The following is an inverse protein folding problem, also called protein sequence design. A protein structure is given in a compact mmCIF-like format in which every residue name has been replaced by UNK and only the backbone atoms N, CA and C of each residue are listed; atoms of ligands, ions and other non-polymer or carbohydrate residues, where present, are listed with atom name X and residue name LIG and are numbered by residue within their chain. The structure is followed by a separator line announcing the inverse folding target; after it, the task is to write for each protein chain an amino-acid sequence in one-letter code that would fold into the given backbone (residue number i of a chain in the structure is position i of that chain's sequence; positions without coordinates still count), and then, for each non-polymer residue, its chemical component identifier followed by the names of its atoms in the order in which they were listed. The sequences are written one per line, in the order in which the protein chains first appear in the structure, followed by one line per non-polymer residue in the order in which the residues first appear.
data_IF_011942223437
#
_entry.id   IF_011942223437
#
_cell.length_a   1.000
_cell.length_b   1.000
_cell.length_c   1.000
_cell.angle_alpha   90.00
_cell.angle_beta   90.00
_cell.angle_gamma   90.00
#
_symmetry.space_group_name_H-M   'P 1'
#
loop_
_entity.id
_entity.type
_entity.pdbx_description
1 polymer ?
#
# COMPACT_ATOMS: atom_id res chain seq x y z
N UNK A 1 31.61 -5.58 -39.52
CA UNK A 1 30.70 -5.38 -38.70
C UNK A 1 29.80 -6.58 -38.16
N UNK A 2 29.20 -7.38 -38.88
CA UNK A 2 28.26 -8.34 -38.23
C UNK A 2 29.95 -9.25 -37.55
N UNK A 3 31.00 -9.96 -37.69
CA UNK A 3 31.40 -10.93 -37.11
C UNK A 3 32.12 -10.26 -35.67
N UNK A 4 32.28 -9.14 -35.64
CA UNK A 4 32.21 -7.89 -34.26
C UNK A 4 30.98 -7.89 -33.02
N UNK A 5 30.16 -8.05 -33.61
CA UNK A 5 28.92 -8.28 -33.07
C UNK A 5 28.37 -9.34 -32.24
N UNK A 6 28.79 -10.21 -33.30
CA UNK A 6 28.90 -11.98 -32.63
C UNK A 6 29.42 -12.07 -31.67
N UNK A 7 31.16 -11.57 -32.03
CA UNK A 7 31.64 -11.91 -30.86
C UNK A 7 31.86 -11.30 -30.07
N UNK A 8 31.25 -10.28 -29.83
CA UNK A 8 30.11 -8.98 -28.47
C UNK A 8 29.21 -9.52 -28.23
N UNK A 9 28.48 -10.32 -28.63
CA UNK A 9 27.02 -11.39 -28.09
C UNK A 9 27.66 -12.23 -27.40
N UNK A 10 28.37 -12.74 -28.02
CA UNK A 10 29.25 -14.34 -27.45
C UNK A 10 29.64 -14.18 -26.04
N UNK A 11 30.44 -12.88 -26.22
CA UNK A 11 31.42 -12.18 -24.72
C UNK A 11 30.21 -12.09 -23.76
N UNK A 12 29.18 -11.45 -24.15
CA UNK A 12 28.40 -10.83 -23.11
C UNK A 12 27.19 -12.29 -22.92
N UNK A 13 26.67 -12.68 -23.52
CA UNK A 13 26.27 -13.99 -23.28
C UNK A 13 27.05 -15.22 -21.85
N UNK A 14 28.38 -15.32 -22.30
CA UNK A 14 29.30 -16.08 -22.02
C UNK A 14 28.99 -15.57 -19.97
N UNK A 15 29.20 -14.71 -19.62
CA UNK A 15 29.45 -14.45 -18.45
C UNK A 15 27.94 -14.68 -17.59
N UNK A 16 26.70 -15.24 -17.63
CA UNK A 16 25.50 -15.34 -16.69
C UNK A 16 25.68 -14.42 -15.40
N UNK A 17 25.39 -15.49 -14.82
CA UNK A 17 25.04 -15.08 -13.15
C UNK A 17 26.26 -15.07 -12.50
N UNK A 18 28.01 -15.06 -13.06
CA UNK A 18 29.06 -14.98 -12.88
C UNK A 18 29.42 -13.51 -12.97
N UNK A 19 28.31 -12.75 -13.73
CA UNK A 19 29.16 -11.33 -14.35
C UNK A 19 28.58 -10.39 -12.50
N UNK A 20 27.97 -10.89 -11.65
CA UNK A 20 27.55 -10.49 -10.52
C UNK A 20 28.47 -11.55 -9.02
N UNK A 21 28.55 -10.62 -7.89
CA UNK A 21 29.03 -11.33 -6.94
C UNK A 21 28.41 -12.41 -6.12
N UNK A 22 28.99 -13.37 -5.67
CA UNK A 22 28.19 -14.48 -4.80
C UNK A 22 27.44 -14.04 -4.06
N UNK A 23 27.85 -13.14 -3.01
CA UNK A 23 27.43 -12.27 -2.06
C UNK A 23 26.15 -11.86 -2.09
N UNK A 24 26.11 -11.19 -3.60
CA UNK A 24 25.21 -10.54 -3.85
C UNK A 24 23.63 -11.79 -3.89
N UNK A 25 23.99 -12.82 -4.79
CA UNK A 25 23.02 -14.00 -4.78
C UNK A 25 23.23 -14.59 -3.57
N UNK A 26 23.37 -14.85 -2.75
CA UNK A 26 23.23 -15.36 -1.19
C UNK A 26 22.53 -14.71 -0.70
N UNK A 27 23.01 -13.68 -0.89
CA UNK A 27 21.87 -12.20 0.01
C UNK A 27 20.67 -12.19 -0.51
N UNK A 28 20.26 -11.94 -2.16
CA UNK A 28 19.04 -12.53 -2.51
C UNK A 28 18.39 -13.39 -1.92
N UNK A 29 19.22 -14.53 -2.24
CA UNK A 29 18.31 -15.98 -1.67
C UNK A 29 17.65 -15.85 -0.44
N UNK A 30 19.09 -15.59 0.92
CA UNK A 30 18.02 -15.27 2.08
C UNK A 30 17.04 -14.09 2.34
N UNK A 31 16.99 -13.12 1.53
CA UNK A 31 15.84 -12.09 1.74
C UNK A 31 14.76 -12.51 0.73
N UNK A 32 14.72 -13.51 0.01
CA UNK A 32 13.82 -13.97 -0.70
C UNK A 32 13.16 -15.35 -0.08
N UNK A 33 13.81 -15.81 1.34
CA UNK A 33 13.26 -16.96 2.35
C UNK A 33 12.67 -16.06 3.14
N UNK A 34 13.07 -14.62 2.98
CA UNK A 34 12.04 -13.97 4.81
C UNK A 34 10.86 -13.71 4.83
N UNK A 35 10.00 -14.12 5.72
CA UNK A 35 8.65 -13.57 5.98
C UNK A 35 8.11 -12.52 6.84
N UNK A 36 7.21 -12.05 6.36
CA UNK A 36 6.23 -11.59 7.29
C UNK A 36 5.89 -12.45 8.72
N UNK A 37 5.28 -11.64 9.86
CA UNK A 37 5.41 -12.64 10.92
C UNK A 37 4.03 -13.43 10.74
N UNK A 38 3.38 -13.53 9.70
CA UNK A 38 2.39 -14.90 9.15
C UNK A 38 3.39 -16.13 8.55
N UNK A 39 4.22 -15.78 8.16
CA UNK A 39 5.31 -16.92 7.34
C UNK A 39 4.42 -17.13 6.00
N UNK A 40 3.74 -16.72 5.84
CA UNK A 40 3.32 -16.76 4.34
C UNK A 40 3.99 -16.04 3.28
N UNK A 41 3.99 -14.55 4.13
CA UNK A 41 4.18 -13.69 2.08
C UNK A 41 5.90 -13.30 2.64
N UNK A 42 6.35 -12.83 1.48
CA UNK A 42 7.73 -12.20 0.97
C UNK A 42 7.92 -10.95 1.79
N UNK A 43 8.85 -11.08 2.56
CA UNK A 43 9.16 -9.58 3.02
C UNK A 43 9.60 -8.71 2.39
N UNK A 44 10.58 -8.89 1.01
CA UNK A 44 11.08 -8.50 -0.01
C UNK A 44 10.60 -8.88 -1.59
N UNK A 45 10.26 -7.81 -2.53
CA UNK A 45 9.95 -8.18 -3.88
C UNK A 45 11.54 -8.14 -4.44
N UNK A 46 11.96 -8.14 -5.74
CA UNK A 46 13.32 -8.51 -6.21
C UNK A 46 13.44 -7.15 -6.59
N UNK A 47 12.77 -6.37 -6.87
CA UNK A 47 13.14 -4.81 -7.39
C UNK A 47 13.46 -4.24 -6.18
N UNK A 48 12.65 -4.07 -4.68
CA UNK A 48 12.85 -4.12 -3.30
C UNK A 48 14.18 -4.10 -3.17
N UNK A 49 14.35 -5.56 -3.52
CA UNK A 49 15.74 -5.88 -2.93
C UNK A 49 17.30 -5.48 -3.28
N UNK A 50 16.82 -5.48 -4.68
CA UNK A 50 18.28 -4.77 -4.86
C UNK A 50 18.31 -3.26 -5.21
N UNK A 51 16.97 -2.04 -4.95
CA UNK A 51 17.35 -1.42 -4.35
C UNK A 51 17.85 -1.01 -2.80
N UNK A 52 18.09 -1.61 -2.18
CA UNK A 52 17.95 -1.43 -0.94
C UNK A 52 19.74 -2.24 -0.57
N UNK A 53 19.68 -3.21 -1.47
CA UNK A 53 21.17 -3.64 -1.70
C UNK A 53 22.24 -2.98 -2.13
N UNK A 54 21.91 -1.83 -3.18
CA UNK A 54 22.71 -0.76 -4.14
C UNK A 54 23.13 0.08 -2.70
N UNK A 55 22.16 0.81 -2.13
CA UNK A 55 22.04 1.67 -1.00
C UNK A 55 23.31 1.42 0.42
N UNK A 56 22.75 -0.07 0.47
CA UNK A 56 23.95 -0.28 1.03
C UNK A 56 25.52 -0.65 0.59
N UNK A 57 25.75 -1.37 -0.54
CA UNK A 57 26.71 -1.87 -1.14
C UNK A 57 26.79 -1.08 -2.31
N UNK A 58 27.13 0.25 -2.65
CA UNK A 58 27.23 1.23 -3.65
C UNK A 58 28.27 1.41 -4.44
N UNK A 59 29.29 0.79 -4.26
CA UNK A 59 30.42 0.44 -5.06
C UNK A 59 30.53 -1.49 -5.76
N UNK A 60 29.29 -2.03 -5.53
CA UNK A 60 29.48 -3.54 -5.61
C UNK A 60 28.85 -3.60 -6.80
N UNK A 61 28.99 -4.46 -7.93
CA UNK A 61 28.46 -4.24 -9.59
C UNK A 61 26.83 -5.14 -9.21
N UNK A 62 25.92 -4.95 -9.02
CA UNK A 62 24.73 -5.41 -9.21
C UNK A 62 23.58 -5.22 -10.24
N UNK A 63 23.27 -6.47 -10.52
CA UNK A 63 22.20 -6.49 -11.88
C UNK A 63 20.81 -5.95 -11.63
N UNK A 64 20.31 -5.43 -12.89
CA UNK A 64 19.00 -4.61 -13.14
C UNK A 64 17.93 -5.80 -12.35
N UNK A 65 16.92 -5.49 -11.98
CA UNK A 65 15.53 -6.05 -11.74
C UNK A 65 15.05 -7.02 -13.07
N UNK A 66 15.07 -6.19 -14.04
CA UNK A 66 15.46 -7.22 -15.44
C UNK A 66 16.14 -8.14 -15.88
N UNK A 67 17.36 -8.25 -15.33
CA UNK A 67 18.07 -9.03 -15.54
C UNK A 67 17.72 -10.38 -15.03
N UNK A 68 17.47 -10.37 -13.59
CA UNK A 68 17.37 -11.05 -12.71
C UNK A 68 16.22 -11.92 -12.84
N UNK A 69 14.87 -11.35 -13.57
CA UNK A 69 13.52 -11.83 -13.69
C UNK A 69 13.90 -12.38 -15.16
N UNK A 70 15.03 -11.88 -16.18
CA UNK A 70 15.10 -13.20 -17.05
C UNK A 70 16.24 -14.37 -16.91
N UNK A 71 16.97 -14.14 -15.66
CA UNK A 71 17.34 -15.72 -15.09
C UNK A 71 16.05 -16.25 -14.49
N UNK A 72 15.38 -15.91 -14.43
CA UNK A 72 14.07 -16.87 -12.98
C UNK A 72 12.98 -17.36 -14.66
N UNK A 73 13.08 -16.51 -15.35
CA UNK A 73 11.86 -16.92 -16.55
C UNK A 73 13.17 -17.79 -17.58
N UNK A 74 14.05 -17.87 -17.49
CA UNK A 74 15.06 -19.10 -18.52
C UNK A 74 15.63 -20.11 -17.25
N UNK A 75 14.82 -20.42 -15.67
CA UNK A 75 14.89 -21.65 -15.49
C UNK A 75 16.66 -21.04 -14.75
N UNK A 76 17.54 -20.61 -14.93
CA UNK A 76 18.95 -20.59 -14.60
C UNK A 76 18.70 -20.09 -13.09
N UNK A 77 17.70 -19.81 -12.09
CA UNK A 77 17.84 -18.82 -10.61
C UNK A 77 16.68 -20.47 -9.99
N UNK A 78 17.29 -20.23 -8.52
CA UNK A 78 15.96 -20.63 -7.33
C UNK A 78 15.30 -20.42 -7.60
N UNK A 79 14.65 -18.88 -7.62
CA UNK A 79 13.00 -18.63 -7.74
C UNK A 79 12.46 -19.17 -9.07
N UNK A 80 11.75 -19.84 -8.98
CA UNK A 80 10.74 -20.54 -10.35
C UNK A 80 10.00 -19.20 -10.57
N UNK A 81 9.82 -18.99 -11.74
CA UNK A 81 8.70 -18.39 -12.15
C UNK A 81 7.68 -18.34 -11.64
N UNK A 82 6.84 -19.43 -11.21
CA UNK A 82 5.24 -19.50 -10.44
C UNK A 82 5.39 -18.63 -9.08
N UNK A 83 6.87 -18.82 -8.62
CA UNK A 83 6.89 -18.07 -6.81
C UNK A 83 6.43 -16.60 -7.45
N UNK A 84 6.19 -16.13 -8.44
CA UNK A 84 6.44 -14.77 -8.74
C UNK A 84 4.37 -14.25 -8.20
N UNK A 85 4.59 -12.70 -7.43
CA UNK A 85 3.14 -12.74 -6.84
C UNK A 85 2.33 -12.62 -7.98
N UNK A 86 2.66 -11.97 -9.70
CA UNK A 86 1.52 -11.78 -10.33
C UNK A 86 1.66 -12.81 -11.62
N UNK A 87 2.36 -13.96 -11.51
CA UNK A 87 2.29 -14.99 -12.57
C UNK A 87 0.79 -15.74 -13.12
N UNK A 88 0.19 -16.05 -11.02
CA UNK A 88 -0.86 -16.61 -11.71
C UNK A 88 -2.49 -15.85 -11.42
N UNK A 89 -2.10 -14.53 -11.67
CA UNK A 89 -3.20 -14.01 -11.62
C UNK A 89 -4.19 -13.90 -12.46
N UNK A 90 -4.98 -14.87 -12.25
CA UNK A 90 -6.40 -14.71 -13.61
C UNK A 90 -6.91 -13.75 -13.52
N UNK A 91 -7.15 -12.81 -14.78
CA UNK A 91 -8.07 -11.95 -15.07
C UNK A 91 -9.74 -12.30 -14.65
N UNK A 92 -10.64 -12.11 -14.00
CA UNK A 92 -11.54 -11.83 -13.66
C UNK A 92 -12.29 -11.74 -14.88
N UNK A 93 -13.64 -12.81 -15.59
CA UNK A 93 -14.28 -12.53 -16.43
C UNK A 93 -15.02 -11.02 -16.01
N UNK A 94 -15.00 -10.16 -17.21
CA UNK A 94 -15.61 -8.83 -17.34
C UNK A 94 -16.98 -9.72 -17.35
N UNK A 95 -18.13 -9.13 -16.04
CA UNK A 95 -19.52 -9.42 -16.44
C UNK A 95 -20.12 -8.38 -17.36
N UNK A 96 -20.56 -8.68 -18.51
CA UNK A 96 -21.33 -7.67 -19.16
C UNK A 96 -22.40 -7.14 -18.40
N UNK A 97 -23.18 -7.49 -17.73
CA UNK A 97 -24.03 -7.05 -17.07
C UNK A 97 -23.32 -6.52 -15.62
N UNK A 98 -22.83 -5.24 -15.61
CA UNK A 98 -22.95 -4.50 -14.93
C UNK A 98 -24.40 -3.73 -14.43
N UNK A 99 -25.16 -3.60 -13.26
CA UNK A 99 -25.76 -2.78 -12.82
C UNK A 99 -25.61 -1.59 -13.11
N UNK A 100 -26.85 -0.82 -14.01
CA UNK A 100 -26.52 0.92 -13.47
C UNK A 100 -26.14 1.22 -12.44
N UNK A 101 -25.11 2.48 -12.43
CA UNK A 101 -24.46 3.07 -11.42
C UNK A 101 -25.98 4.08 -10.70
N UNK A 102 -25.96 3.97 -8.92
CA UNK A 102 -26.92 4.37 -8.42
C UNK A 102 -26.74 6.25 -9.09
N UNK A 103 -27.57 6.66 -8.35
CA UNK A 103 -27.91 8.25 -9.13
C UNK A 103 -27.74 8.84 -8.15
N UNK A 104 -27.39 8.64 -6.82
CA UNK A 104 -27.29 8.98 -5.76
C UNK A 104 -26.20 9.70 -5.73
N UNK A 105 -26.26 11.45 -5.94
CA UNK A 105 -24.81 12.29 -5.85
C UNK A 105 -24.97 13.36 -4.49
N UNK A 106 -25.09 12.94 -3.61
CA UNK A 106 -25.56 13.43 -2.26
C UNK A 106 -23.76 13.62 -1.40
N UNK A 107 -23.45 14.42 -1.55
CA UNK A 107 -22.06 14.93 -0.55
C UNK A 107 -22.62 15.20 1.03
N UNK A 108 -22.04 14.39 1.93
CA UNK A 108 -22.28 14.48 3.32
C UNK A 108 -21.14 15.65 3.53
N UNK A 109 -20.46 16.93 2.98
CA UNK A 109 -20.12 17.59 3.82
C UNK A 109 -19.35 18.25 2.62
N UNK A 110 -18.12 18.44 2.60
CA UNK A 110 -17.31 19.62 1.95
C UNK A 110 -16.91 18.59 0.50
N UNK A 111 -17.09 19.37 -0.39
CA UNK A 111 -17.11 18.44 -1.89
C UNK A 111 -15.61 18.35 -1.63
N UNK A 112 -14.69 17.23 -2.35
CA UNK A 112 -12.79 16.86 -2.97
C UNK A 112 -12.81 18.13 -3.59
N UNK A 113 -13.93 18.76 -4.51
CA UNK A 113 -13.08 20.21 -5.41
C UNK A 113 -13.07 21.07 -4.60
N UNK A 114 -13.26 21.49 -3.49
CA UNK A 114 -13.10 22.59 -2.26
C UNK A 114 -11.22 22.30 -2.13
N UNK A 115 -10.92 20.87 -2.15
CA UNK A 115 -9.25 21.18 -1.77
C UNK A 115 -8.93 21.78 -2.72
N UNK A 116 -7.66 22.07 -1.55
CA UNK A 116 -6.38 22.91 -2.14
C UNK A 116 -5.64 21.85 -3.28
N UNK A 117 -5.42 22.93 -4.24
CA UNK A 117 -4.22 21.73 -5.33
C UNK A 117 -2.90 21.40 -4.72
N UNK A 118 -2.47 22.03 -3.84
CA UNK A 118 -1.26 21.34 -2.86
C UNK A 118 -1.31 20.34 -2.48
N UNK A 119 -2.50 20.08 -1.28
CA UNK A 119 -2.88 18.47 -1.88
C UNK A 119 -2.53 17.38 -2.82
N UNK A 120 -3.05 18.16 -3.71
CA UNK A 120 -3.07 16.90 -5.18
C UNK A 120 -1.76 16.45 -5.58
N UNK A 121 -0.51 17.89 -5.40
CA UNK A 121 0.60 17.53 -5.79
C UNK A 121 1.22 16.59 -4.68
N UNK A 122 0.63 15.95 -3.98
CA UNK A 122 0.87 15.64 -2.70
C UNK A 122 2.98 16.07 -1.63
N UNK A 123 2.97 17.17 -1.91
CA UNK A 123 4.41 17.61 -1.62
C UNK A 123 4.20 18.20 0.26
N UNK A 124 3.12 17.83 0.75
CA UNK A 124 3.16 18.56 1.87
C UNK A 124 2.87 17.16 2.87
N UNK A 125 2.65 16.76 4.11
CA UNK A 125 2.27 15.69 4.88
C UNK A 125 0.94 16.22 5.87
N UNK A 126 -0.02 15.20 6.16
CA UNK A 126 -1.21 15.97 6.51
C UNK A 126 -2.39 15.40 6.41
N UNK A 127 -2.25 15.19 5.06
CA UNK A 127 -3.38 15.10 3.97
C UNK A 127 -3.66 13.64 4.54
N UNK A 128 -4.87 12.77 4.89
CA UNK A 128 -5.16 11.85 4.81
C UNK A 128 -6.80 10.82 4.39
N UNK A 129 -6.54 9.85 3.21
CA UNK A 129 -7.67 9.41 3.24
C UNK A 129 -8.04 8.38 4.01
N UNK A 130 -9.39 8.07 3.79
CA UNK A 130 -10.13 7.55 5.40
C UNK A 130 -10.95 6.36 4.40
N UNK A 131 -10.89 5.03 4.62
CA UNK A 131 -11.82 4.16 4.43
C UNK A 131 -11.99 3.22 5.45
N UNK A 132 -13.26 2.04 5.09
CA UNK A 132 -13.35 1.15 5.65
C UNK A 132 -13.17 -0.04 4.66
N UNK A 133 -12.76 -1.24 5.09
CA UNK A 133 -12.41 -2.53 5.07
C UNK A 133 -13.27 -3.57 5.38
N UNK A 134 -14.32 -4.27 4.68
CA UNK A 134 -15.17 -5.26 5.60
C UNK A 134 -14.89 -6.05 4.54
N UNK A 135 -14.70 -7.28 5.68
CA UNK A 135 -14.07 -8.99 5.36
C UNK A 135 -15.29 -9.38 4.98
N UNK A 136 -16.39 -10.05 5.62
CA UNK A 136 -17.54 -10.89 5.52
C UNK A 136 -18.48 -9.69 5.67
N UNK A 137 -19.45 -10.28 4.84
CA UNK A 137 -20.74 -9.46 4.37
C UNK A 137 -21.60 -9.47 5.80
N UNK A 138 -21.72 -8.66 6.40
CA UNK A 138 -23.03 -8.80 7.44
C UNK A 138 -23.35 -7.70 8.47
N UNK A 139 -24.36 -7.65 9.48
CA UNK A 139 -24.75 -6.47 9.63
C UNK A 139 -23.56 -6.20 11.27
N UNK A 140 -23.41 -7.12 11.64
CA UNK A 140 -22.73 -7.14 12.87
C UNK A 140 -21.21 -7.21 13.12
N UNK A 141 -20.52 -7.75 11.70
CA UNK A 141 -19.34 -7.82 11.20
C UNK A 141 -17.97 -7.30 11.42
N UNK A 142 -17.19 -6.72 12.19
CA UNK A 142 -16.30 -6.01 12.44
C UNK A 142 -15.75 -5.87 11.39
N UNK A 143 -15.55 -4.52 11.10
CA UNK A 143 -13.97 -3.92 10.19
C UNK A 143 -12.79 -3.32 10.52
N UNK A 144 -12.29 -2.97 9.68
CA UNK A 144 -11.10 -2.68 9.92
C UNK A 144 -10.74 -0.88 8.98
N UNK A 145 -11.27 0.45 9.84
CA UNK A 145 -10.78 1.63 9.50
C UNK A 145 -9.44 2.06 9.50
N UNK A 146 -8.67 2.55 8.19
CA UNK A 146 -7.57 2.86 7.19
C UNK A 146 -8.00 3.86 7.19
N UNK A 147 -6.79 4.79 7.42
CA UNK A 147 -6.56 6.20 6.91
C UNK A 147 -4.70 5.66 6.41
N UNK A 148 -4.96 6.79 5.21
CA UNK A 148 -3.34 6.68 4.55
C UNK A 148 -3.22 8.15 4.01
N UNK A 149 -1.71 8.27 4.73
CA UNK A 149 -1.71 9.92 4.21
C UNK A 149 -0.85 9.56 3.14
N UNK A 150 -0.96 10.79 2.78
CA UNK A 150 -1.06 10.63 1.00
C UNK A 150 0.49 11.06 0.46
N UNK A 151 1.28 12.08 0.97
CA UNK A 151 2.77 12.05 0.81
C UNK A 151 3.55 11.01 1.01
N UNK A 152 3.68 10.21 2.14
CA UNK A 152 4.42 9.28 2.95
C UNK A 152 3.87 7.85 2.66
N UNK A 153 2.48 7.91 2.40
CA UNK A 153 1.80 5.97 2.06
C UNK A 153 1.64 5.61 3.60
N UNK A 154 2.10 6.30 4.60
CA UNK A 154 1.80 5.57 5.91
C UNK A 154 0.66 5.43 5.96
N UNK A 155 0.27 4.21 6.96
CA UNK A 155 -1.42 3.71 7.10
C UNK A 155 -1.42 3.53 8.54
N UNK A 156 -2.50 3.68 8.83
CA UNK A 156 -2.74 3.44 10.12
C UNK A 156 -4.25 2.59 10.18
N UNK A 157 -4.02 1.78 10.86
CA UNK A 157 -5.49 0.41 10.58
C UNK A 157 -5.86 -0.02 12.29
N UNK A 158 -7.23 0.41 11.95
CA UNK A 158 -8.08 0.03 13.29
C UNK A 158 -9.01 -0.74 13.15
N UNK A 159 -9.22 -2.10 13.74
CA UNK A 159 -10.54 -2.89 13.91
C UNK A 159 -11.65 -1.88 14.58
N UNK A 160 -12.53 -2.27 14.38
CA UNK A 160 -13.98 -1.29 14.76
C UNK A 160 -15.01 -3.03 14.86
N UNK A 161 -15.79 -2.58 16.15
CA UNK A 161 -16.78 -3.48 16.35
C UNK A 161 -17.72 -4.00 15.40
N UNK A 162 -17.85 -2.58 14.68
CA UNK A 162 -19.22 -2.42 13.31
C UNK A 162 -18.72 -1.42 12.66
N UNK A 163 -19.89 -1.37 11.04
CA UNK A 163 -19.02 0.02 10.82
C UNK A 163 -20.26 0.90 10.36
N UNK A 164 -20.72 1.50 12.06
CA UNK A 164 -22.14 2.29 12.19
C UNK A 164 -21.53 3.86 12.21
N UNK A 165 -21.80 4.73 12.15
CA UNK A 165 -21.29 6.24 12.39
C UNK A 165 -20.80 6.62 13.44
N UNK A 166 -21.51 6.21 14.50
CA UNK A 166 -20.89 6.79 16.20
C UNK A 166 -19.88 5.60 16.35
N UNK A 167 -19.61 4.56 15.62
CA UNK A 167 -18.25 3.37 16.43
C UNK A 167 -17.47 4.40 15.29
N UNK A 168 -17.44 4.58 14.02
CA UNK A 168 -16.53 5.10 13.25
C UNK A 168 -16.18 6.59 13.77
N UNK A 169 -16.91 7.32 14.06
CA UNK A 169 -16.42 8.60 14.60
C UNK A 169 -15.57 8.74 16.11
N UNK A 170 -16.60 7.63 17.05
CA UNK A 170 -15.35 7.91 17.88
C UNK A 170 -14.31 7.52 17.51
N UNK A 171 -13.85 6.76 17.08
CA UNK A 171 -12.53 5.72 16.53
C UNK A 171 -11.57 7.06 15.68
N UNK A 172 -12.33 7.56 14.76
CA UNK A 172 -11.73 8.82 14.24
C UNK A 172 -11.23 10.17 15.31
N UNK A 173 -11.68 10.39 16.32
CA UNK A 173 -11.75 11.27 17.20
C UNK A 173 -10.39 10.76 18.09
N UNK A 174 -10.46 9.41 18.67
CA UNK A 174 -9.23 9.26 18.97
C UNK A 174 -7.83 8.75 18.31
N UNK A 175 -7.80 8.71 17.19
CA UNK A 175 -6.96 8.71 16.08
C UNK A 175 -6.23 9.77 15.82
N UNK A 176 -7.24 11.39 15.64
CA UNK A 176 -6.64 12.12 15.43
C UNK A 176 -6.38 13.14 16.44
N UNK A 177 -6.70 13.03 18.13
CA UNK A 177 -6.30 13.39 19.33
C UNK A 177 -5.18 12.89 19.32
N UNK A 178 -4.63 11.59 18.97
CA UNK A 178 -3.28 11.58 19.78
C UNK A 178 -2.30 12.07 19.21
N UNK A 179 -2.17 12.74 17.85
CA UNK A 179 -1.38 13.75 17.56
C UNK A 179 -1.94 14.71 16.65
N UNK A 180 -2.78 15.60 16.88
CA UNK A 180 -3.10 16.63 16.23
C UNK A 180 -2.45 17.16 15.29
N UNK A 181 -1.18 17.33 15.46
CA UNK A 181 -0.45 18.37 14.22
C UNK A 181 -0.35 17.36 13.08
N UNK A 182 -0.15 15.94 12.93
CA UNK A 182 -0.13 15.32 11.58
C UNK A 182 -1.50 15.12 10.81
N UNK A 183 -2.36 15.64 11.40
CA UNK A 183 -3.62 15.70 10.59
C UNK A 183 -4.19 17.08 10.26
N UNK A 184 -4.02 17.18 8.87
CA UNK A 184 -4.44 18.62 8.52
C UNK A 184 -5.64 18.67 7.57
N UNK A 185 -6.01 17.14 6.60
CA UNK A 185 -7.25 17.20 6.09
C UNK A 185 -7.20 15.34 6.66
N UNK A 186 -8.92 15.35 6.11
CA UNK A 186 -9.39 13.96 6.35
C UNK A 186 -10.19 14.09 5.08
N UNK A 187 -9.85 12.76 4.26
CA UNK A 187 -10.69 13.07 2.87
C UNK A 187 -11.82 11.57 2.68
N UNK A 188 -12.94 11.33 2.74
CA UNK A 188 -13.50 10.22 2.88
C UNK A 188 -14.91 9.95 1.56
N UNK A 189 -14.94 9.33 1.24
CA UNK A 189 -16.25 8.33 0.27
C UNK A 189 -17.64 8.76 0.66
N UNK A 190 -18.72 8.52 0.17
CA UNK A 190 -19.85 9.15 0.37
C UNK A 190 -20.50 8.24 1.43
N UNK A 191 -19.92 6.84 1.66
CA UNK A 191 -20.80 6.00 2.69
C UNK A 191 -21.26 6.51 4.29
N UNK A 192 -22.27 6.04 4.44
CA UNK A 192 -23.36 6.36 4.89
C UNK A 192 -22.51 6.14 7.09
N UNK A 193 -21.34 5.42 7.02
CA UNK A 193 -20.74 5.07 7.97
C UNK A 193 -20.10 6.41 8.12
N UNK A 194 -20.01 7.13 7.52
CA UNK A 194 -18.79 8.74 7.32
C UNK A 194 -20.07 9.86 7.30
N UNK A 195 -20.97 9.72 7.83
CA UNK A 195 -21.94 10.70 8.20
C UNK A 195 -22.09 11.56 8.95
N UNK A 196 -20.95 11.35 10.02
CA UNK A 196 -20.70 11.98 11.19
C UNK A 196 -19.41 12.53 11.07
N UNK A 197 -18.68 12.29 9.96
CA UNK A 197 -17.10 13.11 10.15
C UNK A 197 -16.98 14.42 9.81
N UNK A 198 -17.60 15.08 9.36
CA UNK A 198 -17.58 16.42 9.13
C UNK A 198 -17.36 17.05 10.45
N UNK A 199 -18.23 16.32 11.78
CA UNK A 199 -18.09 17.17 12.84
C UNK A 199 -17.18 17.33 13.16
N UNK A 200 -15.93 16.27 13.05
CA UNK A 200 -14.27 16.33 13.64
C UNK A 200 -13.69 18.17 13.07
N UNK A 201 -14.53 18.69 11.95
CA UNK A 201 -13.96 20.41 11.84
C UNK A 201 -14.01 20.98 13.14
N UNK A 202 -15.22 20.51 13.67
CA UNK A 202 -15.56 21.28 15.07
C UNK A 202 -14.97 20.56 16.69
N UNK A 203 -14.22 19.61 16.47
CA UNK A 203 -13.32 19.79 17.76
C UNK A 203 -12.60 20.82 18.31
N UNK A 204 -12.60 20.55 19.62
CA UNK A 204 -11.39 21.56 19.72
C UNK A 204 -10.15 21.67 20.23
N UNK A 205 -9.56 20.34 19.38
CA UNK A 205 -8.20 20.30 19.82
C UNK A 205 -7.87 19.86 18.42
N UNK A 206 -8.62 19.62 17.09
CA UNK A 206 -8.70 19.63 15.68
C UNK A 206 -8.50 20.91 14.69
N UNK A 207 -7.62 21.37 14.12
CA UNK A 207 -7.29 22.39 13.56
C UNK A 207 -6.94 20.98 12.00
N UNK A 208 -8.39 20.66 11.61
CA UNK A 208 -7.81 19.71 10.36
C UNK A 208 -9.51 20.12 9.31
N UNK A 209 -9.45 19.70 7.79
CA UNK A 209 -10.60 20.00 7.02
C UNK A 209 -11.03 18.17 6.80
N UNK A 210 -12.58 18.64 6.64
CA UNK A 210 -13.00 17.26 6.18
C UNK A 210 -13.43 17.59 4.66
N UNK A 211 -12.71 16.68 3.67
CA UNK A 211 -13.02 16.24 2.63
C UNK A 211 -14.23 15.44 2.13
N UNK A 212 -14.87 15.18 1.23
CA UNK A 212 -16.12 14.17 0.44
C UNK A 212 -15.33 14.18 -0.94
N UNK A 213 -15.56 12.85 -1.69
CA UNK A 213 -15.09 12.45 -2.83
C UNK A 213 -16.46 12.86 -3.88
N UNK A 214 -16.45 12.79 -4.79
CA UNK A 214 -17.57 12.71 -5.33
C UNK A 214 -18.16 11.16 -5.83
N UNK A 215 -19.41 11.06 -6.35
CA UNK A 215 -20.30 9.94 -5.57
C UNK A 215 -19.46 9.22 -7.14
N UNK A 216 -19.19 7.83 -6.98
CA UNK A 216 -18.74 6.71 -7.95
C UNK A 216 -17.35 7.03 -8.60
N UNK A 217 -16.24 7.84 -7.48
CA UNK A 217 -15.08 8.56 -8.19
C UNK A 217 -14.27 7.55 -6.77
N UNK A 218 -14.30 6.29 -6.93
CA UNK A 218 -12.78 5.82 -5.91
C UNK A 218 -11.56 6.12 -6.64
N UNK A 219 -11.06 6.29 -7.43
CA UNK A 219 -9.88 6.87 -8.19
C UNK A 219 -9.40 8.26 -7.12
N UNK A 220 -10.66 9.04 -6.52
CA UNK A 220 -10.50 10.13 -6.01
C UNK A 220 -9.25 9.92 -4.36
N UNK A 221 -9.15 8.79 -4.32
CA UNK A 221 -8.42 7.68 -2.87
C UNK A 221 -7.74 6.73 -3.42
N UNK A 222 -6.83 6.81 -4.60
CA UNK A 222 -6.05 5.90 -4.79
C UNK A 222 -5.00 5.44 -3.93
N UNK A 223 -4.19 6.62 -2.99
CA UNK A 223 -3.25 5.99 -1.91
C UNK A 223 -4.24 4.93 -0.76
N UNK A 224 -5.10 5.01 -0.58
CA UNK A 224 -6.10 4.34 0.32
C UNK A 224 -6.36 2.38 -0.56
N UNK A 225 -7.02 2.75 -1.82
CA UNK A 225 -7.15 1.76 -2.35
C UNK A 225 -5.76 1.05 -2.10
N UNK A 226 -4.83 1.63 -2.61
CA UNK A 226 -3.57 0.46 -2.96
C UNK A 226 -2.98 0.20 -1.80
N UNK A 227 -3.04 0.75 -0.51
CA UNK A 227 -2.84 0.49 1.21
C UNK A 227 -4.08 -0.92 1.44
N UNK A 228 -4.99 -0.97 1.07
CA UNK A 228 -6.52 -1.91 1.38
C UNK A 228 -6.11 -2.97 0.49
N UNK A 229 -5.56 -2.83 -1.24
CA UNK A 229 -4.96 -3.63 -1.63
C UNK A 229 -3.80 -4.85 -0.86
N UNK A 230 -3.02 -3.81 -0.07
CA UNK A 230 -1.77 -4.72 0.33
C UNK A 230 -2.11 -5.76 2.10
N UNK A 231 -2.96 -4.44 2.99
CA UNK A 231 -4.11 -5.03 3.70
C UNK A 231 -4.47 -6.22 3.38
N UNK A 232 -5.40 -6.93 2.04
CA UNK A 232 -5.87 -8.01 2.24
C UNK A 232 -4.60 -9.32 1.57
N UNK A 233 -3.54 -8.78 1.49
CA UNK A 233 -2.52 -9.79 1.63
C UNK A 233 -2.46 -10.56 2.97
N UNK A 234 -2.76 -9.89 3.83
CA UNK A 234 -2.91 -10.27 5.86
C UNK A 234 -4.07 -10.60 5.67
N UNK A 235 -5.27 -9.75 5.37
CA UNK A 235 -6.61 -9.75 6.05
C UNK A 235 -7.73 -10.28 4.53
N UNK A 236 -7.84 -11.30 4.38
CA UNK A 236 -8.51 -11.71 3.10
C UNK A 236 -9.71 -11.39 2.85
N UNK A 237 -10.25 -10.76 1.75
CA UNK A 237 -12.01 -11.10 1.54
C UNK A 237 -12.46 -12.10 1.53
N UNK A 238 -13.54 -11.66 2.48
CA UNK A 238 -14.84 -12.76 2.67
C UNK A 238 -14.82 -13.35 3.91
N UNK A 239 -13.33 -13.25 4.49
CA UNK A 239 -13.25 -14.13 5.84
C UNK A 239 -13.79 -13.16 6.92
N UNK A 240 -14.66 -13.44 7.77
CA UNK A 240 -14.81 -12.88 9.32
C UNK A 240 -13.68 -11.71 10.00
N UNK A 241 -14.08 -10.87 9.77
CA UNK A 241 -12.72 -10.11 10.83
C UNK A 241 -12.87 -10.26 12.38
N UNK A 242 -13.40 -11.13 12.55
CA UNK A 242 -13.34 -11.56 14.54
C UNK A 242 -12.54 -12.57 14.56
N UNK A 243 -12.18 -13.73 13.46
CA UNK A 243 -11.08 -14.08 13.45
C UNK A 243 -9.58 -13.24 13.35
N UNK A 244 -9.84 -12.16 13.57
CA UNK A 244 -8.27 -11.74 13.63
C UNK A 244 -8.13 -10.64 15.05
N UNK A 245 -6.91 -10.64 15.35
CA UNK A 245 -7.10 -9.97 16.68
C UNK A 245 -7.11 -7.95 16.69
N UNK A 246 -6.68 -7.38 17.61
CA UNK A 246 -6.65 -5.72 16.99
C UNK A 246 -4.76 -5.58 16.78
N UNK A 247 -4.17 -6.47 17.31
CA UNK A 247 -2.78 -6.35 17.29
C UNK A 247 -1.89 -7.19 15.98
N UNK A 248 -2.95 -7.67 15.30
CA UNK A 248 -2.74 -8.66 14.32
C UNK A 248 -3.14 -7.65 13.08
N UNK A 249 -4.35 -6.66 13.19
CA UNK A 249 -4.63 -5.76 12.48
C UNK A 249 -3.49 -5.03 12.44
N UNK A 250 -2.97 -4.16 13.54
CA UNK A 250 -1.78 -3.02 13.53
C UNK A 250 -0.53 -3.76 13.12
N UNK A 251 -0.14 -5.02 13.43
CA UNK A 251 0.99 -5.58 12.84
C UNK A 251 0.66 -5.69 11.38
N UNK A 252 -0.70 -5.94 10.68
CA UNK A 252 -0.29 -6.11 9.06
C UNK A 252 0.10 -5.05 8.73
N UNK A 253 -0.39 -3.64 8.87
CA UNK A 253 -0.65 -2.39 8.49
C UNK A 253 1.04 -1.66 9.24
N UNK A 254 1.74 -2.26 9.88
CA UNK A 254 3.39 -2.07 10.51
C UNK A 254 3.93 -2.42 9.31
N UNK A 255 4.05 -3.61 8.97
CA UNK A 255 4.37 -4.83 8.11
C UNK A 255 4.34 -4.35 6.62
N UNK A 256 2.79 -3.35 6.07
CA UNK A 256 3.06 -2.43 5.18
C UNK A 256 3.45 -1.35 4.93
N UNK A 257 3.65 -0.37 6.14
CA UNK A 257 4.80 0.68 6.70
C UNK A 257 5.95 0.48 6.75
N UNK A 258 6.47 -0.57 6.73
CA UNK A 258 8.07 -0.88 6.36
C UNK A 258 8.31 -1.50 5.25
N UNK A 259 7.37 -1.95 4.27
CA UNK A 259 7.77 -2.06 2.99
C UNK A 259 8.68 -0.61 2.16
N UNK A 260 9.36 -0.96 1.57
CA UNK A 260 10.36 -0.32 1.15
C UNK A 260 9.60 0.14 -0.56
N UNK A 261 9.30 1.21 -0.86
CA UNK A 261 8.81 1.63 -2.15
C UNK A 261 8.98 2.69 -3.17
N UNK A 262 9.28 2.59 -3.83
CA UNK A 262 9.82 3.57 -5.12
C UNK A 262 9.16 4.59 -5.27
N UNK A 263 8.51 4.94 -5.03
CA UNK A 263 7.39 6.09 -4.77
C UNK A 263 7.85 6.94 -3.80
N UNK A 264 8.48 6.30 -3.10
CA UNK A 264 9.47 6.65 -1.85
C UNK A 264 11.02 6.96 -1.89
N UNK A 265 11.01 6.92 -3.38
CA UNK A 265 12.53 6.88 -3.35
C UNK A 265 13.07 5.85 -2.84
N UNK A 266 12.59 4.57 -2.75
CA UNK A 266 13.40 3.34 -2.02
C UNK A 266 13.64 3.45 -0.45
N UNK A 267 12.54 4.36 0.32
CA UNK A 267 12.03 4.49 1.59
C UNK A 267 10.96 3.79 2.00
N UNK A 268 10.97 3.26 2.56
CA UNK A 268 9.18 2.86 3.59
C UNK A 268 8.43 4.10 3.99
N UNK A 269 7.64 3.42 3.72
CA UNK A 269 5.93 4.94 4.37
C UNK A 269 7.02 5.32 5.27
N UNK A 270 7.02 4.19 6.71
CA UNK A 270 7.72 5.03 8.08
C UNK A 270 8.59 5.56 8.51
N UNK A 271 9.80 5.17 7.44
CA UNK A 271 10.59 6.38 7.12
C UNK A 271 10.44 7.57 6.58
N UNK A 272 9.44 7.49 6.05
CA UNK A 272 9.32 9.12 5.25
C UNK A 272 8.40 9.72 6.15
N UNK A 273 7.23 9.34 6.52
CA UNK A 273 6.44 9.72 7.63
C UNK A 273 7.08 10.38 8.79
N UNK A 274 7.82 9.93 9.30
CA UNK A 274 8.97 10.08 10.81
C UNK A 274 9.76 11.12 10.36
N UNK A 275 10.28 11.01 9.38
CA UNK A 275 11.31 12.72 8.77
C UNK A 275 10.42 13.67 8.92
N UNK A 276 9.29 13.32 8.35
CA UNK A 276 8.31 14.81 8.29
C UNK A 276 7.70 15.16 9.72
N UNK A 277 7.88 14.22 10.38
CA UNK A 277 7.05 14.82 12.27
C UNK A 277 8.07 15.69 12.82
N UNK A 278 9.26 15.39 12.35
CA UNK A 278 10.11 16.81 13.22
C UNK A 278 10.40 17.36 12.56
#
# INVERSE_FOLDING_TARGET
GQAIYDKNRKKSQSKGLKAFSHTFWNTLKQANEARWFTGKLRKYNIKTFIAVYRRKYPLEKVPTFKTVYNYIHRGEFFIKAIDLPVMVTLKPRRNKNSKPKGTNKKILGRSISERPDTVLSRESIGHWEVDLVVGKKGKDEPVVLTLVERFSRYGISRKLKDAKSDTVQEALVEITEWNPKVFKSLTFDNGAEFSQAASLESEPLLDLKVYFCHAYSAWERGSNEHFNKLLREFIPKGISLSHFTDEEVIEAAESINQRVREVNDYQSAQEVFQKMKT
#
